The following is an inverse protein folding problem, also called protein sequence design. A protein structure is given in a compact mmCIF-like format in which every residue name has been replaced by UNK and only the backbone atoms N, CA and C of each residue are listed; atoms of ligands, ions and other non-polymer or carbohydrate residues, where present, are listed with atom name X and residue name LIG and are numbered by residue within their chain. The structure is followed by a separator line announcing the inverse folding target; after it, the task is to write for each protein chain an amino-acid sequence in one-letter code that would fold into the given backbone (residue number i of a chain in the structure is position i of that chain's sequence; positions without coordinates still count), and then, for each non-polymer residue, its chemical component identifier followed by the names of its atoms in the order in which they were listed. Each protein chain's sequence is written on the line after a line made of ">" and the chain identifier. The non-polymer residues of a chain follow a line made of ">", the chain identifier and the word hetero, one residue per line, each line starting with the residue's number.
data_IF_689780345560
#
_entry.id   IF_689780345560
#
_cell.length_a   1.000
_cell.length_b   1.000
_cell.length_c   1.000
_cell.angle_alpha   90.00
_cell.angle_beta   90.00
_cell.angle_gamma   90.00
#
_symmetry.space_group_name_H-M   'P 1'
#
loop_
_entity.id
_entity.type
_entity.pdbx_description
1 polymer ?
#
# COMPACT_ATOMS: atom_id res chain seq x y z
N UNK A 1 -27.57 0.33 -10.70
CA UNK A 1 -26.55 0.62 -9.52
C UNK A 1 -25.81 -0.74 -10.28
N UNK A 2 -24.50 -0.50 -10.58
CA UNK A 2 -23.37 -1.32 -10.03
C UNK A 2 -23.06 -1.83 -9.19
N UNK A 3 -23.83 -3.06 -8.43
CA UNK A 3 -24.14 -3.83 -7.46
C UNK A 3 -22.60 -4.16 -7.14
N UNK A 4 -22.39 -4.42 -5.82
CA UNK A 4 -20.90 -5.39 -5.32
C UNK A 4 -21.64 -6.97 -5.85
N UNK A 5 -22.56 -7.46 -6.17
CA UNK A 5 -22.59 -8.32 -6.72
C UNK A 5 -22.22 -8.77 -8.26
N UNK A 6 -21.52 -7.66 -8.90
CA UNK A 6 -20.51 -7.37 -10.35
C UNK A 6 -19.14 -7.68 -10.15
N UNK A 7 -18.82 -7.30 -9.32
CA UNK A 7 -17.57 -7.50 -8.93
C UNK A 7 -16.60 -8.55 -9.46
N UNK A 8 -15.71 -9.08 -10.05
CA UNK A 8 -15.46 -10.11 -10.61
C UNK A 8 -14.14 -11.01 -10.23
N UNK A 9 -14.40 -11.71 -9.56
CA UNK A 9 -13.11 -12.68 -8.84
C UNK A 9 -13.09 -12.35 -7.43
N UNK A 10 -14.04 -12.27 -6.87
CA UNK A 10 -14.31 -11.64 -5.53
C UNK A 10 -13.50 -12.65 -4.38
N UNK A 11 -13.55 -13.87 -4.81
CA UNK A 11 -12.22 -14.96 -3.80
C UNK A 11 -10.73 -14.61 -4.11
N UNK A 12 -10.20 -13.97 -5.45
CA UNK A 12 -8.94 -13.74 -5.17
C UNK A 12 -8.50 -12.10 -4.84
N UNK A 13 -9.32 -11.61 -4.36
CA UNK A 13 -8.94 -10.37 -3.60
C UNK A 13 -8.67 -11.22 -2.11
N UNK A 14 -9.29 -12.20 -1.41
CA UNK A 14 -9.23 -12.80 -0.15
C UNK A 14 -7.84 -13.25 -0.02
N UNK A 15 -7.92 -14.37 -1.39
CA UNK A 15 -6.64 -14.56 -1.73
C UNK A 15 -5.07 -13.77 -1.49
N UNK A 16 -5.41 -12.36 -2.33
CA UNK A 16 -4.18 -11.31 -2.12
C UNK A 16 -4.03 -11.25 -0.62
N UNK A 17 -5.14 -10.60 -0.04
CA UNK A 17 -5.09 -10.36 1.64
C UNK A 17 -3.67 -11.61 2.12
N UNK A 18 -4.75 -12.90 2.11
CA UNK A 18 -3.64 -14.14 3.02
C UNK A 18 -2.67 -14.39 2.88
N UNK A 19 -2.52 -14.09 1.20
CA UNK A 19 -0.82 -14.06 0.61
C UNK A 19 -0.22 -13.11 0.88
N UNK A 20 -0.44 -11.65 1.37
CA UNK A 20 0.22 -10.52 2.04
C UNK A 20 0.32 -11.02 3.13
N UNK A 21 -0.48 -11.65 4.31
CA UNK A 21 -0.88 -11.60 5.45
C UNK A 21 0.87 -13.07 5.48
N UNK A 22 0.75 -13.79 4.51
CA UNK A 22 1.75 -15.29 4.82
C UNK A 22 2.89 -14.89 4.77
N UNK A 23 3.49 -13.87 4.07
CA UNK A 23 4.33 -13.08 2.96
C UNK A 23 4.83 -12.46 4.38
N UNK A 24 4.40 -11.34 5.14
CA UNK A 24 4.50 -10.39 6.55
C UNK A 24 4.98 -11.50 7.02
N UNK A 25 4.16 -12.44 7.66
CA UNK A 25 4.93 -13.94 8.87
C UNK A 25 5.75 -14.15 8.40
N UNK A 26 5.57 -14.49 7.03
CA UNK A 26 6.94 -15.89 6.89
C UNK A 26 7.93 -16.38 7.38
N UNK A 27 8.72 -14.92 8.25
CA UNK A 27 9.69 -15.55 8.83
C UNK A 27 9.76 -15.98 9.90
N UNK A 28 8.49 -15.47 10.97
CA UNK A 28 7.91 -16.12 12.21
C UNK A 28 7.18 -17.45 12.07
N UNK A 29 6.82 -17.97 10.68
CA UNK A 29 6.12 -19.41 10.91
C UNK A 29 7.55 -20.00 10.74
N UNK A 30 8.31 -19.85 9.80
CA UNK A 30 9.83 -20.68 9.75
C UNK A 30 10.94 -20.90 10.85
N UNK A 31 10.92 -19.74 11.80
CA UNK A 31 10.85 -19.90 13.15
C UNK A 31 10.74 -20.77 13.84
N UNK A 32 8.85 -20.74 13.82
CA UNK A 32 8.54 -21.55 14.95
C UNK A 32 9.06 -23.18 14.17
N UNK A 33 9.08 -23.16 13.20
CA UNK A 33 8.90 -24.83 12.28
C UNK A 33 10.64 -25.31 12.46
N UNK A 34 11.70 -24.30 12.66
CA UNK A 34 13.25 -24.67 12.46
C UNK A 34 13.19 -24.41 13.53
N UNK A 35 12.95 -23.89 14.86
CA UNK A 35 13.99 -23.47 15.92
C UNK A 35 14.59 -24.25 16.68
N UNK A 36 15.53 -25.27 16.41
CA UNK A 36 16.28 -26.21 17.77
C UNK A 36 16.27 -25.23 18.74
N UNK A 37 15.03 -25.77 19.73
CA UNK A 37 15.44 -25.72 21.21
C UNK A 37 16.36 -26.63 22.06
N UNK A 38 17.01 -27.36 21.50
CA UNK A 38 17.98 -28.08 22.09
C UNK A 38 19.46 -28.12 21.84
N UNK A 39 19.73 -27.09 20.99
CA UNK A 39 20.53 -27.00 20.68
C UNK A 39 21.73 -26.50 21.62
N UNK A 40 22.88 -27.15 21.56
CA UNK A 40 24.32 -26.93 22.72
C UNK A 40 24.31 -26.21 22.88
N UNK A 41 24.13 -24.76 22.22
CA UNK A 41 24.52 -23.41 22.60
C UNK A 41 23.87 -22.46 23.56
N UNK A 42 22.71 -23.15 23.24
CA UNK A 42 21.48 -22.32 24.41
C UNK A 42 21.03 -23.79 25.32
N UNK A 43 21.15 -24.86 25.28
CA UNK A 43 21.35 -25.87 26.53
C UNK A 43 21.64 -25.26 27.70
N UNK A 44 22.04 -24.31 28.08
CA UNK A 44 22.38 -23.62 29.65
C UNK A 44 20.99 -22.50 29.60
N UNK A 45 20.49 -22.17 29.08
CA UNK A 45 19.45 -21.21 28.89
C UNK A 45 17.94 -22.11 28.43
N UNK A 46 16.86 -21.64 28.89
CA UNK A 46 15.93 -22.13 28.95
C UNK A 46 15.57 -22.08 27.31
N UNK A 47 15.52 -22.90 26.29
CA UNK A 47 16.01 -23.06 24.64
C UNK A 47 14.04 -22.16 24.37
N UNK A 48 13.48 -22.90 24.83
CA UNK A 48 12.06 -22.89 24.56
C UNK A 48 11.51 -20.91 24.81
N UNK A 49 12.19 -20.34 26.05
CA UNK A 49 12.06 -19.07 26.37
C UNK A 49 12.78 -17.93 25.47
N UNK A 50 13.88 -18.51 24.66
CA UNK A 50 14.54 -17.78 23.45
C UNK A 50 13.95 -17.84 22.70
N UNK A 51 13.04 -19.04 22.09
CA UNK A 51 12.70 -19.44 21.45
C UNK A 51 10.94 -19.09 21.03
N UNK A 52 10.20 -18.75 22.02
CA UNK A 52 9.39 -17.78 22.27
C UNK A 52 9.71 -16.29 22.14
N UNK A 53 10.52 -15.84 22.95
CA UNK A 53 10.84 -14.37 22.61
C UNK A 53 11.35 -13.94 21.24
N UNK A 54 12.58 -14.55 20.77
CA UNK A 54 12.17 -14.53 19.67
C UNK A 54 11.26 -14.36 18.37
N UNK A 55 10.27 -15.03 18.78
CA UNK A 55 9.07 -15.09 18.00
C UNK A 55 7.98 -14.47 18.36
N UNK A 56 7.88 -13.57 19.33
CA UNK A 56 7.04 -12.32 20.12
C UNK A 56 7.61 -11.26 19.17
N UNK A 57 9.41 -11.33 19.01
CA UNK A 57 9.98 -9.89 18.74
C UNK A 57 9.37 -9.90 16.97
N UNK A 58 9.35 -10.99 16.30
CA UNK A 58 9.07 -11.37 14.95
C UNK A 58 7.60 -10.71 14.83
N UNK A 59 6.83 -11.48 15.62
CA UNK A 59 5.21 -10.05 15.49
C UNK A 59 5.20 -9.19 16.01
N UNK A 60 6.02 -8.12 16.64
CA UNK A 60 6.64 -6.69 16.65
C UNK A 60 5.71 -6.01 16.27
N UNK A 61 5.30 -5.05 16.29
CA UNK A 61 4.82 -4.14 15.38
C UNK A 61 6.11 -3.17 13.86
N UNK A 62 7.06 -3.17 15.19
CA UNK A 62 8.06 -2.94 14.20
C UNK A 62 8.65 -3.73 13.21
N UNK A 63 8.83 -4.90 13.39
CA UNK A 63 8.82 -6.05 12.54
C UNK A 63 8.08 -6.37 11.36
N UNK A 64 7.25 -6.37 11.59
CA UNK A 64 5.45 -6.67 10.91
C UNK A 64 5.32 -5.75 10.08
N UNK A 65 5.60 -4.25 10.50
CA UNK A 65 5.76 -3.00 9.86
C UNK A 65 6.88 -2.95 8.54
N UNK A 66 8.08 -3.38 9.10
CA UNK A 66 9.17 -3.40 8.21
C UNK A 66 8.79 -4.19 7.02
N UNK A 67 8.80 -5.81 7.57
CA UNK A 67 8.68 -7.08 6.65
C UNK A 67 7.18 -6.35 5.35
N UNK A 68 6.25 -5.89 6.05
CA UNK A 68 5.12 -5.24 4.81
C UNK A 68 5.21 -3.91 4.41
N UNK A 69 7.00 -3.11 4.89
CA UNK A 69 6.93 -2.16 3.77
C UNK A 69 8.20 -2.85 2.73
N UNK A 70 8.63 -3.98 2.87
CA UNK A 70 9.67 -4.83 1.81
C UNK A 70 8.23 -5.23 0.71
N UNK A 71 7.43 -6.13 1.60
CA UNK A 71 6.86 -6.60 0.31
C UNK A 71 5.62 -5.70 -0.12
N UNK A 72 5.48 -4.96 0.15
CA UNK A 72 3.93 -3.72 -0.59
C UNK A 72 4.63 -3.23 -1.63
N UNK A 73 5.87 -3.34 -2.06
CA UNK A 73 6.81 -2.48 -2.76
C UNK A 73 6.55 -3.30 -4.33
N UNK A 74 6.27 -4.56 -4.48
CA UNK A 74 6.38 -5.76 -5.26
C UNK A 74 4.49 -5.88 -5.00
N UNK A 75 3.99 -5.63 -4.16
CA UNK A 75 2.49 -6.54 -3.92
C UNK A 75 1.65 -5.33 -4.35
N UNK A 76 1.87 -4.04 -3.84
CA UNK A 76 0.52 -2.99 -4.64
C UNK A 76 0.81 -2.60 -5.92
N UNK A 77 1.60 -2.44 -6.65
CA UNK A 77 1.58 -2.53 -8.20
C UNK A 77 0.87 -3.77 -9.01
N UNK A 78 1.28 -4.90 -8.17
CA UNK A 78 0.22 -6.30 -8.87
C UNK A 78 -1.25 -5.85 -8.60
N UNK A 79 -1.80 -5.98 -7.24
CA UNK A 79 -3.06 -5.00 -6.78
C UNK A 79 -3.62 -4.64 -7.61
N UNK A 80 -2.93 -3.42 -7.85
CA UNK A 80 -3.45 -2.03 -8.50
C UNK A 80 -4.01 -2.51 -10.10
N UNK A 81 -2.81 -3.45 -10.85
CA UNK A 81 -2.67 -4.02 -12.37
C UNK A 81 -4.20 -5.12 -12.21
N UNK A 82 -4.33 -5.80 -11.31
CA UNK A 82 -5.58 -7.09 -10.86
C UNK A 82 -6.80 -5.82 -10.77
N UNK A 83 -7.01 -4.73 -9.99
CA UNK A 83 -7.82 -3.86 -9.80
C UNK A 83 -8.00 -3.60 -11.43
N UNK A 84 -7.02 -3.11 -12.07
CA UNK A 84 -7.21 -2.98 -13.72
C UNK A 84 -8.23 -3.86 -14.45
N UNK A 85 -7.15 -4.07 -14.46
CA UNK A 85 -8.53 -5.92 -15.11
C UNK A 85 -9.65 -5.93 -14.68
N UNK A 86 -9.94 -5.86 -12.99
CA UNK A 86 -11.37 -5.60 -12.65
C UNK A 86 -12.32 -4.60 -13.75
N UNK A 87 -11.40 -3.41 -13.76
CA UNK A 87 -12.01 -2.05 -14.67
C UNK A 87 -12.26 -2.17 -15.98
N UNK A 88 -11.16 -2.95 -16.43
CA UNK A 88 -11.18 -2.96 -17.80
C UNK A 88 -12.42 -4.08 -18.12
N UNK A 89 -12.15 -5.33 -17.65
CA UNK A 89 -13.63 -5.80 -18.09
C UNK A 89 -14.86 -6.11 -17.74
N UNK A 90 -15.16 -4.88 -16.19
CA UNK A 90 -16.37 -4.04 -16.30
C UNK A 90 -16.55 -2.94 -16.95
N UNK A 91 -16.37 -2.35 -17.57
CA UNK A 91 -16.18 -1.09 -18.13
C UNK A 91 -16.50 -1.91 -20.10
N UNK A 92 -15.92 -2.94 -20.47
CA UNK A 92 -16.03 -3.02 -21.97
C UNK A 92 -17.62 -4.06 -21.74
N UNK A 93 -17.93 -4.68 -20.91
CA UNK A 93 -19.31 -5.79 -20.52
C UNK A 93 -20.11 -5.42 -20.07
N UNK A 94 -19.94 -4.13 -18.99
CA UNK A 94 -21.11 -3.20 -18.25
C UNK A 94 -21.03 -2.20 -18.68
N UNK A 95 -20.54 -1.16 -18.85
CA UNK A 95 -20.64 0.17 -18.64
C UNK A 95 -20.22 0.49 -20.31
N UNK A 96 -20.72 -0.38 -21.15
CA UNK A 96 -20.76 -0.62 -22.75
C UNK A 96 -22.27 -0.37 -23.29
N UNK A 97 -23.06 -0.71 -22.51
CA UNK A 97 -24.60 -1.02 -22.67
C UNK A 97 -25.20 0.68 -22.19
N UNK A 98 -24.36 1.32 -21.76
CA UNK A 98 -24.99 2.86 -21.60
C UNK A 98 -24.06 3.91 -23.10
N UNK A 99 -23.36 3.16 -23.70
CA UNK A 99 -22.77 4.39 -24.83
C UNK A 99 -24.40 4.70 -25.92
N UNK A 100 -23.52 5.94 -26.14
CA UNK A 100 -25.16 6.85 -26.74
C UNK A 100 -25.34 7.96 -26.05
N UNK A 101 -25.45 7.38 -24.40
CA UNK A 101 -26.08 8.09 -23.51
C UNK A 101 -24.74 8.76 -22.97
N UNK A 102 -24.15 9.85 -23.03
CA UNK A 102 -22.72 10.24 -23.13
C UNK A 102 -22.65 11.25 -20.90
N UNK A 103 -23.87 11.86 -20.83
CA UNK A 103 -24.14 11.95 -19.05
C UNK A 103 -23.82 10.77 -18.47
N UNK A 104 -24.66 9.92 -18.56
CA UNK A 104 -25.04 8.78 -18.09
C UNK A 104 -23.59 7.83 -17.70
N UNK A 105 -23.34 7.51 -19.18
CA UNK A 105 -22.11 6.80 -19.36
C UNK A 105 -20.72 7.45 -18.92
N UNK A 106 -20.67 8.53 -18.72
CA UNK A 106 -19.30 9.41 -18.03
C UNK A 106 -19.03 8.93 -15.92
N UNK A 107 -20.57 9.52 -16.02
CA UNK A 107 -20.93 9.17 -14.46
C UNK A 107 -20.73 7.78 -14.18
N UNK A 108 -21.23 6.91 -14.67
CA UNK A 108 -21.12 5.59 -14.14
C UNK A 108 -19.38 4.55 -14.54
N UNK A 109 -18.71 5.45 -15.38
CA UNK A 109 -17.29 5.21 -15.43
C UNK A 109 -17.00 5.58 -14.30
N UNK A 110 -17.25 7.27 -13.71
CA UNK A 110 -16.63 7.88 -12.65
C UNK A 110 -16.69 6.88 -11.90
N UNK A 111 -17.98 6.75 -11.58
CA UNK A 111 -18.61 5.70 -9.88
C UNK A 111 -17.63 4.41 -9.84
N UNK A 112 -17.00 3.71 -11.09
CA UNK A 112 -16.82 2.58 -11.23
C UNK A 112 -15.34 2.84 -10.79
N UNK A 113 -14.83 3.66 -11.19
CA UNK A 113 -13.18 3.95 -10.93
C UNK A 113 -13.08 4.24 -9.70
N UNK A 114 -13.79 5.33 -8.90
CA UNK A 114 -13.91 5.64 -7.47
C UNK A 114 -14.19 4.17 -6.36
N UNK A 115 -15.24 3.45 -6.69
CA UNK A 115 -15.47 2.04 -6.23
C UNK A 115 -14.50 1.29 -6.07
N UNK A 116 -13.42 0.70 -7.17
CA UNK A 116 -12.70 0.08 -7.18
C UNK A 116 -11.23 0.71 -6.80
N UNK A 117 -10.87 2.02 -6.86
CA UNK A 117 -9.83 2.41 -6.06
C UNK A 117 -9.93 2.24 -4.70
N UNK A 118 -11.17 2.35 -4.45
CA UNK A 118 -11.43 2.23 -2.94
C UNK A 118 -11.34 0.98 -2.14
N UNK A 119 -11.38 0.02 -3.34
CA UNK A 119 -11.54 -1.02 -2.88
C UNK A 119 -10.00 -1.80 -2.38
N UNK A 120 -8.95 -0.88 -3.34
CA UNK A 120 -7.71 -1.35 -2.86
C UNK A 120 -7.25 -0.76 -1.69
N UNK A 121 -7.68 0.52 -1.39
CA UNK A 121 -7.61 1.33 0.21
C UNK A 121 -8.04 0.08 1.36
N UNK A 122 -9.14 -0.29 0.60
CA UNK A 122 -10.13 -1.35 1.87
C UNK A 122 -9.22 -2.87 2.10
N UNK A 123 -8.25 -3.42 1.03
CA UNK A 123 -7.45 -4.12 0.91
C UNK A 123 -6.25 -4.23 2.07
N UNK A 124 -6.16 -3.05 1.58
CA UNK A 124 -4.61 -2.25 2.67
C UNK A 124 -5.43 -2.29 4.32
N UNK A 125 -6.57 -1.64 4.33
CA UNK A 125 -6.85 -1.59 5.45
C UNK A 125 -7.47 -2.53 6.19
N UNK A 126 -7.53 -3.52 5.78
CA UNK A 126 -7.86 -5.02 5.97
C UNK A 126 -6.12 -5.66 6.68
N UNK A 127 -5.52 -5.37 5.86
CA UNK A 127 -3.96 -5.92 6.25
C UNK A 127 -3.36 -4.85 7.65
N UNK A 128 -3.56 -4.39 7.22
CA UNK A 128 -3.20 -3.27 8.41
C UNK A 128 -3.73 -3.42 9.76
N UNK A 129 -5.15 -3.76 9.56
CA UNK A 129 -5.50 -4.14 11.29
C UNK A 129 -5.14 -5.41 11.31
N UNK A 130 -5.32 -6.35 10.45
CA UNK A 130 -4.68 -7.46 11.01
C UNK A 130 -3.12 -7.16 11.71
N UNK A 131 -1.85 -6.11 11.05
CA UNK A 131 -0.90 -6.10 11.77
C UNK A 131 -1.28 -5.50 13.26
N UNK A 132 -2.16 -4.81 13.48
CA UNK A 132 -1.98 -4.07 14.44
C UNK A 132 -2.44 -4.90 15.76
N UNK A 133 -3.64 -5.72 15.12
CA UNK A 133 -3.94 -7.07 15.58
C UNK A 133 -3.30 -8.03 16.55
N UNK A 134 -2.55 -8.44 16.25
CA UNK A 134 -1.51 -9.50 16.15
C UNK A 134 -0.60 -8.93 17.20
N UNK A 135 -0.15 -7.57 16.53
CA UNK A 135 1.17 -6.95 17.15
C UNK A 135 0.48 -6.74 19.28
N UNK A 136 -0.39 -5.78 18.85
CA UNK A 136 -1.52 -5.89 20.28
C UNK A 136 -1.60 -7.13 21.07
N UNK A 137 -2.10 -8.34 20.82
CA UNK A 137 -2.26 -9.33 21.17
C UNK A 137 -1.20 -10.03 21.66
N UNK A 138 0.21 -9.74 21.42
CA UNK A 138 0.87 -10.23 21.52
C UNK A 138 1.89 -8.95 22.90
N UNK A 139 1.50 -7.71 22.83
CA UNK A 139 2.12 -6.81 23.80
C UNK A 139 3.59 -6.40 23.29
N UNK A 140 3.62 -6.42 21.86
CA UNK A 140 4.52 -5.52 20.87
C UNK A 140 4.26 -4.26 20.29
N UNK A 141 3.06 -3.45 20.96
CA UNK A 141 2.76 -2.69 19.64
C UNK A 141 3.43 -1.61 19.52
N UNK A 142 4.68 -1.39 20.47
CA UNK A 142 5.78 -0.33 20.29
C UNK A 142 6.55 -0.39 19.09
N UNK A 143 6.36 1.46 18.98
CA UNK A 143 7.02 1.43 17.57
C UNK A 143 8.40 2.48 17.88
N UNK A 144 9.49 1.89 17.64
CA UNK A 144 10.97 2.78 17.96
C UNK A 144 11.52 3.24 16.73
N UNK A 145 12.32 4.49 17.26
CA UNK A 145 12.91 5.35 16.10
C UNK A 145 11.59 6.26 15.88
N UNK A 146 10.18 6.57 15.73
CA UNK A 146 9.70 7.34 14.88
C UNK A 146 9.99 9.04 15.10
N UNK A 147 10.44 9.15 15.70
CA UNK A 147 11.46 10.67 16.05
C UNK A 147 12.29 10.81 14.77
N UNK A 148 13.40 9.70 13.93
CA UNK A 148 13.61 9.88 13.13
C UNK A 148 13.08 10.01 11.57
N UNK A 149 11.74 9.28 11.63
CA UNK A 149 11.44 9.78 10.21
C UNK A 149 10.95 11.01 9.99
N UNK A 150 10.99 11.79 10.87
CA UNK A 150 9.90 13.25 10.23
C UNK A 150 11.11 14.60 10.93
N UNK A 151 11.49 15.11 9.97
CA UNK A 151 12.69 16.08 9.75
C UNK A 151 11.90 17.20 10.95
N UNK A 152 12.88 17.38 12.06
CA UNK A 152 11.91 18.29 13.05
C UNK A 152 11.78 19.25 12.72
N UNK A 153 12.03 20.04 11.49
CA UNK A 153 11.75 21.41 11.27
C UNK A 153 10.11 21.23 10.03
N UNK A 154 9.80 20.47 10.12
CA UNK A 154 8.46 19.77 9.81
C UNK A 154 7.28 20.06 10.04
N UNK A 155 6.19 19.95 9.91
CA UNK A 155 4.48 20.43 10.27
C UNK A 155 4.64 18.34 10.42
N UNK A 156 5.26 17.50 9.75
CA UNK A 156 4.53 16.26 10.09
C UNK A 156 5.73 15.90 11.05
N UNK A 157 6.45 16.75 12.00
CA UNK A 157 6.90 15.81 13.19
C UNK A 157 6.14 16.03 14.39
N UNK A 158 4.80 16.43 14.22
CA UNK A 158 3.52 15.90 14.89
C UNK A 158 3.02 15.06 15.12
N UNK A 159 3.37 13.93 14.12
CA UNK A 159 2.87 12.69 13.98
C UNK A 159 4.38 12.05 14.81
N UNK A 160 5.14 12.44 14.97
CA UNK A 160 6.25 11.49 15.59
C UNK A 160 6.60 12.05 17.27
N UNK A 161 5.34 13.26 17.63
CA UNK A 161 5.51 13.75 18.70
C UNK A 161 4.15 13.30 19.56
N UNK A 162 4.30 13.28 21.04
CA UNK A 162 3.50 12.83 21.89
C UNK A 162 2.38 14.19 22.61
N UNK A 163 1.66 13.91 21.41
CA UNK A 163 0.66 15.00 21.61
C UNK A 163 -0.95 14.12 21.04
N UNK A 164 -1.45 13.99 21.80
CA UNK A 164 -2.41 12.92 22.06
C UNK A 164 -2.94 12.92 23.89
N UNK A 165 -4.03 13.46 23.53
CA UNK A 165 -5.33 13.75 24.66
C UNK A 165 -5.04 11.89 25.71
N UNK A 166 -5.47 12.33 26.89
CA UNK A 166 -5.18 10.96 28.06
C UNK A 166 -6.25 10.37 27.96
N UNK A 167 -7.41 10.04 27.15
CA UNK A 167 -8.32 9.17 26.99
C UNK A 167 -8.20 8.09 25.65
N UNK A 168 -7.01 8.75 24.64
CA UNK A 168 -6.40 7.62 23.70
C UNK A 168 -5.30 7.03 24.16
N UNK A 169 -4.51 7.40 24.97
CA UNK A 169 -3.48 6.96 25.71
C UNK A 169 -3.62 5.45 26.77
N UNK A 170 -5.19 5.19 27.10
CA UNK A 170 -5.04 4.37 28.30
C UNK A 170 -5.53 3.59 27.05
N UNK A 171 -5.92 3.50 26.28
CA UNK A 171 -6.63 2.05 24.81
C UNK A 171 -5.20 1.58 23.55
N UNK A 172 -4.64 2.72 23.62
CA UNK A 172 -3.16 2.32 22.53
C UNK A 172 -1.95 3.30 22.65
N UNK A 173 -1.63 3.87 23.38
CA UNK A 173 -0.12 4.07 23.76
C UNK A 173 0.44 5.14 22.88
N UNK A 174 1.29 5.81 23.33
CA UNK A 174 1.06 7.43 22.69
C UNK A 174 1.62 7.86 21.45
N UNK A 175 2.64 6.92 20.87
CA UNK A 175 3.51 7.36 19.87
C UNK A 175 3.03 6.64 18.41
N UNK A 176 2.93 5.16 18.73
CA UNK A 176 2.34 4.46 17.53
C UNK A 176 1.20 4.63 16.68
N UNK A 177 0.12 5.58 17.27
CA UNK A 177 -1.07 5.77 17.00
C UNK A 177 -0.97 6.88 15.87
N UNK A 178 -0.26 8.56 16.02
CA UNK A 178 0.20 8.85 15.11
C UNK A 178 0.60 8.98 14.18
N UNK A 179 1.72 8.07 14.24
CA UNK A 179 2.16 7.69 13.10
C UNK A 179 1.94 6.77 12.58
N UNK A 180 0.55 5.81 12.72
CA UNK A 180 0.05 4.76 12.04
C UNK A 180 -1.22 5.39 11.49
N UNK A 181 -1.49 6.75 12.03
CA UNK A 181 -3.00 7.57 11.31
C UNK A 181 -1.78 8.09 9.99
N UNK A 182 -0.83 8.71 10.71
CA UNK A 182 0.21 9.16 9.17
C UNK A 182 0.41 8.11 7.80
N UNK A 183 0.73 6.50 8.47
CA UNK A 183 1.06 5.85 7.86
C UNK A 183 -0.33 5.18 6.91
N UNK A 184 -0.99 5.08 7.46
CA UNK A 184 -2.81 5.33 6.71
C UNK A 184 -2.75 6.11 5.65
N UNK A 185 -2.96 7.37 5.75
CA UNK A 185 -3.37 8.72 4.86
C UNK A 185 -2.11 8.23 3.63
N UNK A 186 -0.80 8.62 4.14
CA UNK A 186 -0.12 8.32 3.22
C UNK A 186 -0.47 6.99 1.90
N UNK A 187 -0.30 5.96 2.38
CA UNK A 187 -0.79 4.73 1.87
C UNK A 187 -2.08 4.60 1.61
N UNK A 188 -3.23 5.08 1.72
CA UNK A 188 -4.32 5.80 1.30
C UNK A 188 -4.16 6.49 -0.15
N UNK A 189 -3.69 7.11 0.57
CA UNK A 189 -3.94 8.45 -1.31
C UNK A 189 -2.55 7.79 -2.15
N UNK A 190 -1.60 7.41 -1.56
CA UNK A 190 -0.92 6.16 -2.72
C UNK A 190 -1.59 5.68 -3.15
N UNK A 191 -2.09 4.31 -2.72
CA UNK A 191 -3.25 3.19 -3.61
C UNK A 191 -4.24 3.86 -4.45
N UNK A 192 -5.33 5.47 -4.00
CA UNK A 192 -6.13 5.78 -4.70
C UNK A 192 -5.67 6.44 -5.63
N UNK A 193 -4.21 7.18 -6.35
CA UNK A 193 -3.79 7.95 -7.10
C UNK A 193 -3.43 6.54 -8.01
N UNK A 194 -2.50 5.83 -7.73
CA UNK A 194 -1.95 4.59 -8.82
C UNK A 194 -3.13 3.65 -9.45
N UNK A 195 -4.55 3.54 -8.78
CA UNK A 195 -5.47 2.91 -9.24
C UNK A 195 -6.36 3.77 -10.08
N UNK A 196 -6.22 5.24 -9.98
CA UNK A 196 -6.67 6.19 -10.96
C UNK A 196 -5.79 6.48 -12.44
N UNK A 197 -4.53 6.32 -12.02
CA UNK A 197 -3.52 6.52 -13.18
C UNK A 197 -3.64 4.83 -13.85
N UNK A 198 -3.46 3.86 -13.38
CA UNK A 198 -3.73 2.69 -14.43
C UNK A 198 -4.98 2.78 -15.26
N UNK A 199 -6.04 3.15 -14.54
CA UNK A 199 -7.24 3.27 -14.99
C UNK A 199 -7.15 4.29 -16.10
N UNK A 200 -6.70 5.34 -16.32
CA UNK A 200 -6.72 5.94 -17.08
C UNK A 200 -5.51 5.67 -18.12
N UNK A 201 -4.31 5.10 -17.68
CA UNK A 201 -3.64 4.50 -18.73
C UNK A 201 -4.29 3.29 -19.68
N UNK A 202 -5.40 2.58 -18.56
CA UNK A 202 -6.58 1.75 -20.05
C UNK A 202 -7.00 2.40 -20.74
N UNK A 203 -7.45 3.57 -20.08
CA UNK A 203 -8.53 4.27 -21.18
C UNK A 203 -7.95 5.28 -22.04
N UNK A 204 -6.49 4.91 -21.98
CA UNK A 204 -6.03 5.74 -23.18
C UNK A 204 -5.31 4.25 -24.15
N UNK A 205 -4.86 3.65 -23.58
CA UNK A 205 -4.21 2.72 -24.60
C UNK A 205 -5.77 1.50 -25.02
N UNK A 206 -6.84 1.58 -24.50
CA UNK A 206 -7.95 0.65 -24.72
C UNK A 206 -7.61 -0.77 -24.77
N UNK A 207 -6.38 -1.26 -24.59
CA UNK A 207 -5.50 -2.71 -24.41
C UNK A 207 -5.47 -3.11 -22.80
N UNK A 208 -5.80 -4.14 -22.10
CA UNK A 208 -5.55 -4.42 -20.91
C UNK A 208 -3.53 -4.38 -21.06
N UNK A 209 -3.38 -5.51 -21.62
CA UNK A 209 -2.25 -5.99 -21.49
C UNK A 209 -0.45 -5.09 -21.71
N UNK A 210 -1.17 -3.93 -22.52
CA UNK A 210 -0.37 -3.16 -23.07
C UNK A 210 -0.60 -1.89 -21.77
N UNK A 211 -1.51 -1.73 -21.12
CA UNK A 211 -1.91 -0.50 -20.34
C UNK A 211 -1.11 -1.73 -19.24
N UNK A 212 -1.04 -2.13 -18.73
CA UNK A 212 -0.18 -3.33 -17.35
C UNK A 212 1.49 -3.31 -17.61
N UNK A 213 1.75 -3.54 -18.62
CA UNK A 213 2.92 -3.26 -18.95
C UNK A 213 3.68 -2.03 -18.90
N UNK A 214 3.02 -1.03 -19.44
CA UNK A 214 3.38 0.27 -19.60
C UNK A 214 3.74 0.79 -18.26
N UNK A 215 2.09 0.64 -17.32
CA UNK A 215 2.72 0.77 -16.04
C UNK A 215 3.44 -0.05 -15.00
N UNK A 216 3.86 -0.90 -15.15
CA UNK A 216 4.82 -1.74 -14.45
C UNK A 216 6.31 -1.47 -15.12
N UNK A 217 6.38 -0.85 -16.37
CA UNK A 217 7.94 -0.66 -17.05
C UNK A 217 7.69 0.95 -16.06
N UNK A 218 6.98 1.72 -16.06
CA UNK A 218 6.63 3.21 -15.29
C UNK A 218 7.05 2.61 -13.97
N UNK A 219 6.13 2.03 -12.66
CA UNK A 219 6.76 1.50 -11.62
C UNK A 219 7.97 0.96 -11.30
N UNK A 220 8.73 -0.07 -11.67
CA UNK A 220 9.65 -0.86 -11.63
C UNK A 220 10.92 -0.71 -12.65
N UNK A 221 10.56 -0.48 -14.23
CA UNK A 221 11.57 -0.93 -15.24
C UNK A 221 12.35 0.86 -15.04
N UNK A 222 11.63 2.44 -14.53
CA UNK A 222 12.05 3.32 -14.86
C UNK A 222 12.66 3.21 -13.41
N UNK A 223 12.64 2.89 -12.18
CA UNK A 223 13.43 3.18 -11.31
C UNK A 223 14.70 2.89 -11.16
N UNK A 224 15.17 2.00 -11.37
CA UNK A 224 17.01 2.01 -11.95
C UNK A 224 17.45 2.70 -12.01
N UNK A 225 16.73 3.27 -13.22
CA UNK A 225 17.16 4.68 -13.99
C UNK A 225 17.08 6.06 -13.30
N UNK A 226 16.19 6.37 -12.90
CA UNK A 226 15.89 7.08 -12.21
C UNK A 226 16.22 7.22 -10.70
N UNK A 227 16.54 6.48 -10.12
CA UNK A 227 17.18 6.74 -8.87
C UNK A 227 19.19 6.98 -9.06
N UNK A 228 19.12 7.24 -10.12
CA UNK A 228 20.80 7.40 -10.36
C UNK A 228 20.75 9.12 -10.65
N UNK A 229 19.70 9.77 -11.32
CA UNK A 229 19.51 11.20 -12.04
C UNK A 229 18.98 11.90 -11.12
N UNK A 230 17.82 11.47 -9.88
CA UNK A 230 16.78 11.84 -9.19
C UNK A 230 16.79 11.68 -7.81
N UNK A 231 16.56 13.10 -6.98
CA UNK A 231 16.22 12.52 -5.43
C UNK A 231 14.90 11.60 -5.00
N UNK A 232 15.06 10.34 -4.36
CA UNK A 232 14.27 9.43 -4.13
C UNK A 232 12.90 9.41 -4.47
N UNK A 233 12.74 10.64 -3.70
CA UNK A 233 11.16 11.51 -4.00
C UNK A 233 10.63 11.77 -4.78
N UNK A 234 11.41 11.78 -6.10
CA UNK A 234 10.57 11.81 -8.19
C UNK A 234 10.81 10.71 -8.28
N UNK A 235 10.95 9.66 -7.72
CA UNK A 235 10.91 8.38 -8.11
C UNK A 235 9.63 7.52 -8.29
N UNK A 236 9.06 7.11 -9.29
CA UNK A 236 7.36 6.58 -9.35
C UNK A 236 6.95 5.58 -7.94
N UNK A 237 7.94 5.12 -7.90
CA UNK A 237 7.57 4.10 -6.72
C UNK A 237 7.53 4.95 -5.36
N UNK A 238 7.88 5.96 -5.31
CA UNK A 238 8.41 6.40 -3.74
C UNK A 238 7.08 6.52 -3.21
N UNK A 239 5.66 7.07 -3.71
CA UNK A 239 4.78 7.36 -3.18
C UNK A 239 3.99 6.24 -2.45
N UNK A 240 4.36 5.04 -3.37
CA UNK A 240 3.88 3.74 -2.32
C UNK A 240 4.89 3.74 -1.29
N UNK A 241 6.48 4.03 -1.31
CA UNK A 241 7.55 3.44 -0.05
C UNK A 241 7.72 4.55 0.48
N UNK A 242 7.07 5.62 0.83
CA UNK A 242 7.78 7.09 1.34
C UNK A 242 7.45 6.67 2.45
N UNK A 243 7.09 5.69 3.51
CA UNK A 243 6.75 5.20 4.97
C UNK A 243 8.33 4.56 5.17
N UNK A 244 9.13 4.01 4.31
CA UNK A 244 10.29 3.70 4.81
C UNK A 244 11.56 4.75 4.16
N UNK A 245 11.35 5.96 4.07
CA UNK A 245 12.27 6.71 4.14
C UNK A 245 12.40 7.12 5.61
N UNK A 246 13.71 7.98 6.18
CA UNK A 246 13.57 8.91 7.31
C UNK A 246 13.54 9.93 6.98
N UNK A 247 13.58 11.53 7.57
CA UNK A 247 13.74 12.72 7.97
C UNK A 247 12.68 13.28 6.83
N UNK A 248 11.59 12.88 6.59
CA UNK A 248 10.55 13.13 6.13
C UNK A 248 10.03 14.61 6.06
N UNK A 249 10.07 15.56 5.03
CA UNK A 249 9.33 16.60 5.17
C UNK A 249 7.53 16.71 4.24
N UNK A 250 6.76 17.48 4.33
CA UNK A 250 5.79 17.66 3.97
C UNK A 250 5.55 17.89 2.47
N UNK A 251 6.99 18.59 1.56
CA UNK A 251 7.25 18.91 0.46
C UNK A 251 7.46 17.80 -0.14
N UNK A 252 8.32 16.52 0.64
CA UNK A 252 8.45 15.12 -0.20
C UNK A 252 7.65 14.19 -0.28
N UNK A 253 6.69 14.24 0.20
CA UNK A 253 5.24 13.55 0.65
C UNK A 253 4.28 14.05 -0.39
N UNK A 254 4.55 15.50 -0.96
CA UNK A 254 3.47 16.07 -1.98
C UNK A 254 4.31 15.76 -3.52
N UNK A 255 5.45 15.71 -3.45
CA UNK A 255 6.35 15.62 -4.48
C UNK A 255 6.40 14.34 -5.41
N UNK A 256 6.55 13.19 -4.07
CA UNK A 256 5.90 12.12 -4.91
C UNK A 256 5.28 11.47 -5.65
N UNK A 257 4.25 12.23 -6.15
CA UNK A 257 2.90 12.13 -6.94
C UNK A 257 3.08 13.08 -8.29
N UNK A 258 4.19 14.15 -8.53
CA UNK A 258 4.54 14.60 -9.54
C UNK A 258 4.57 13.67 -11.15
N UNK A 259 5.64 12.96 -10.43
CA UNK A 259 5.43 11.69 -11.83
C UNK A 259 4.17 11.20 -11.95
N UNK A 260 3.49 10.78 -11.78
CA UNK A 260 1.91 10.19 -11.60
C UNK A 260 1.37 11.68 -12.30
N UNK A 261 1.16 12.55 -12.01
CA UNK A 261 0.86 13.58 -12.19
C UNK A 261 1.17 14.00 -13.52
N UNK A 262 2.63 14.20 -14.10
CA UNK A 262 2.88 14.32 -15.50
C UNK A 262 2.50 13.52 -16.76
N UNK A 263 2.43 12.05 -16.48
CA UNK A 263 2.48 10.88 -16.76
C UNK A 263 0.53 11.50 -17.11
N UNK A 264 -0.05 11.58 -16.00
CA UNK A 264 -1.90 11.45 -16.47
C UNK A 264 -1.92 12.92 -17.04
N UNK A 265 -1.46 13.94 -17.41
CA UNK A 265 -1.69 14.94 -18.13
C UNK A 265 -0.90 14.98 -19.31
N UNK A 266 -0.14 14.24 -19.73
CA UNK A 266 0.60 13.47 -21.19
C UNK A 266 -0.83 12.45 -22.11
N UNK A 267 -0.99 12.18 -20.84
CA UNK A 267 -2.26 11.03 -21.41
C UNK A 267 -3.57 11.50 -21.95
N UNK A 268 -3.57 12.39 -21.11
CA UNK A 268 -5.15 13.35 -20.79
C UNK A 268 -5.16 14.68 -22.63
N UNK A 269 -4.19 15.12 -22.51
CA UNK A 269 -3.71 16.11 -23.80
C UNK A 269 -3.28 15.39 -25.25
N UNK A 270 -3.04 13.92 -24.83
CA UNK A 270 -2.79 12.98 -26.27
C UNK A 270 -4.62 12.73 -26.52
N UNK A 271 -5.53 12.45 -25.45
CA UNK A 271 -6.86 12.01 -25.60
C UNK A 271 -7.67 13.01 -26.13
N UNK A 272 -6.95 14.18 -25.67
CA UNK A 272 -8.37 15.67 -26.23
C UNK A 272 -8.79 15.72 -27.87
N UNK A 273 -8.06 14.95 -28.35
CA UNK A 273 -8.48 14.32 -29.88
C UNK A 273 -9.22 13.47 -30.72
N UNK A 274 -9.59 12.27 -28.71
CA UNK A 274 -9.81 11.04 -29.96
C UNK A 274 -11.46 11.05 -29.25
N UNK A 275 -12.09 11.31 -30.26
CA UNK A 275 -13.51 11.27 -30.14
C UNK A 275 -13.82 9.72 -30.15
N UNK A 276 -14.61 9.90 -28.36
CA UNK A 276 -15.36 8.63 -28.33
C UNK A 276 -16.57 8.61 -29.20
#
# INVERSE_FOLDING_TARGET
>A
MITLKLLPYKKTYLLICLLFILLIYNQAFIHILTFDDSAADIAKIQGESVKLKIFYGLLSLNNTLFEYNFYQAFLFPLLIIFIGNAYYYLKNRYCRYYLGRTLYYSLTIKKLKIMLALLSVFIFTIILAFIITVSKGIGRFDLSGIEYYFNNNSILYFFGTNTINYLIYYFFGTNTINYLIYYFFVKSCALLVESFLIFNIIDYFNYFTKSALVYLLFMWGTAPILYSFLPFYLVPMTHIMMTSYGDITLWQVFATYLPCAIIFLIIKYKNSYEII
#
